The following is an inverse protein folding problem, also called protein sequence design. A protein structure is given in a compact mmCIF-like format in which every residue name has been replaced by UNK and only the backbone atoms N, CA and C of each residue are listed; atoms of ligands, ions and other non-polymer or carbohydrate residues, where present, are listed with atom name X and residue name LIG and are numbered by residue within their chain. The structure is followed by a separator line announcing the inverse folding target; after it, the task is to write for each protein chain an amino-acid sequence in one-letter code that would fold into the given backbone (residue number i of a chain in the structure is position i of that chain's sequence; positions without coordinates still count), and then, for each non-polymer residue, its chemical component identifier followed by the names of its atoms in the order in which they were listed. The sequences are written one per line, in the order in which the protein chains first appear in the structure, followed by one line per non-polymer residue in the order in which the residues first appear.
data_IF_768874231618
#
_entry.id   IF_768874231618
#
_cell.length_a   1.000
_cell.length_b   1.000
_cell.length_c   1.000
_cell.angle_alpha   90.00
_cell.angle_beta   90.00
_cell.angle_gamma   90.00
#
_symmetry.space_group_name_H-M   'P 1'
#
loop_
_entity.id
_entity.type
_entity.pdbx_description
1 polymer ?
#
# COMPACT_ATOMS: atom_id res chain seq x y z
N UNK A 1 16.28 17.67 -6.51
CA UNK A 1 14.97 16.69 -6.32
C UNK A 1 13.53 16.23 -6.94
N UNK A 2 13.25 15.73 -7.21
CA UNK A 2 11.77 16.05 -7.96
C UNK A 2 10.72 15.67 -7.08
N UNK A 3 9.51 16.45 -7.13
CA UNK A 3 8.00 16.05 -5.97
C UNK A 3 7.54 14.88 -6.59
N UNK A 4 7.32 13.41 -6.34
CA UNK A 4 7.28 12.03 -6.32
C UNK A 4 5.68 12.14 -5.98
N UNK A 5 6.13 12.24 -4.52
CA UNK A 5 4.29 12.62 -4.05
C UNK A 5 4.06 13.88 -3.01
N UNK A 6 3.06 13.98 -3.09
CA UNK A 6 2.50 15.08 -2.18
C UNK A 6 1.21 14.74 -1.60
N UNK A 7 1.64 14.87 -0.06
CA UNK A 7 0.30 14.21 0.69
C UNK A 7 0.26 15.54 2.04
N UNK A 8 -1.06 15.93 1.87
CA UNK A 8 -1.65 17.34 2.50
C UNK A 8 -2.83 16.35 3.75
N UNK A 9 -2.42 17.15 5.14
CA UNK A 9 -3.41 16.53 5.94
C UNK A 9 -4.06 17.97 6.41
N UNK A 10 -5.40 18.03 6.64
CA UNK A 10 -6.42 18.94 7.40
C UNK A 10 -7.29 18.09 8.20
N UNK A 11 -7.55 18.83 9.07
CA UNK A 11 -8.96 18.40 9.68
C UNK A 11 -10.04 18.82 9.37
N UNK A 12 -9.90 19.73 8.85
CA UNK A 12 -11.35 20.25 8.09
C UNK A 12 -10.89 20.85 6.72
N UNK A 13 -11.85 20.81 5.74
CA UNK A 13 -11.61 21.53 4.73
C UNK A 13 -11.82 23.09 4.46
N UNK A 14 -10.70 23.82 3.79
CA UNK A 14 -10.23 25.10 4.05
C UNK A 14 -12.01 25.93 3.48
N UNK A 15 -12.20 26.90 4.29
CA UNK A 15 -13.42 27.79 3.65
C UNK A 15 -12.78 28.94 3.49
N UNK A 16 -11.63 29.72 3.49
CA UNK A 16 -10.77 30.15 2.66
C UNK A 16 -10.70 30.09 0.94
N UNK A 17 -11.60 31.26 0.20
CA UNK A 17 -11.31 30.95 -1.45
C UNK A 17 -9.69 30.72 -1.95
N UNK A 18 -8.92 31.04 -1.57
CA UNK A 18 -7.80 31.41 -1.69
C UNK A 18 -6.94 29.91 -1.43
N UNK A 19 -7.33 28.98 -0.68
CA UNK A 19 -6.93 27.44 -0.30
C UNK A 19 -7.61 26.47 -1.36
N UNK A 20 -9.06 26.93 -1.35
CA UNK A 20 -9.72 26.14 -2.09
C UNK A 20 -9.37 26.05 -3.77
N UNK A 21 -8.83 26.80 -4.10
CA UNK A 21 -7.42 26.40 -5.63
C UNK A 21 -6.30 25.84 -5.07
N UNK A 22 -6.06 25.75 -3.78
CA UNK A 22 -5.32 24.58 -3.82
C UNK A 22 -5.52 23.60 -3.66
N UNK A 23 -6.64 23.32 -3.05
CA UNK A 23 -6.96 22.05 -2.70
C UNK A 23 -7.86 21.01 -4.32
N UNK A 24 -8.20 21.83 -5.02
CA UNK A 24 -8.22 21.32 -6.25
C UNK A 24 -6.93 20.65 -7.00
N UNK A 25 -5.97 21.33 -6.45
CA UNK A 25 -4.74 20.20 -6.87
C UNK A 25 -4.44 19.23 -6.71
N UNK A 26 -5.09 18.84 -5.27
CA UNK A 26 -5.24 17.12 -4.74
C UNK A 26 -5.94 16.61 -5.29
N UNK A 27 -5.52 15.54 -6.36
CA UNK A 27 -6.72 14.90 -7.15
C UNK A 27 -7.69 13.84 -6.02
N UNK A 28 -7.05 13.17 -4.86
CA UNK A 28 -7.74 12.49 -4.07
C UNK A 28 -7.72 13.11 -2.74
N UNK A 29 -8.87 12.37 -1.99
CA UNK A 29 -9.34 12.93 -0.66
C UNK A 29 -9.37 11.78 0.02
N UNK A 30 -9.07 11.66 0.91
CA UNK A 30 -9.32 10.20 1.77
C UNK A 30 -9.75 10.67 3.10
N UNK A 31 -11.06 10.52 3.66
CA UNK A 31 -11.24 10.55 4.70
C UNK A 31 -10.93 9.33 6.34
N UNK A 32 -10.17 10.05 6.84
CA UNK A 32 -9.61 8.87 8.23
C UNK A 32 -10.47 8.85 9.27
N UNK A 33 -11.10 7.97 9.81
CA UNK A 33 -12.37 7.48 10.61
C UNK A 33 -11.52 7.08 11.59
N UNK A 34 -11.73 7.20 13.11
CA UNK A 34 -11.35 6.82 14.25
C UNK A 34 -11.01 5.38 13.73
N UNK A 35 -10.25 4.34 14.41
CA UNK A 35 -10.27 3.22 14.68
C UNK A 35 -11.81 2.77 15.91
N UNK A 36 -12.58 1.46 15.07
CA UNK A 36 -13.55 1.12 15.85
C UNK A 36 -13.04 0.62 17.05
N UNK A 37 -14.00 0.46 18.03
CA UNK A 37 -13.86 -0.10 19.29
C UNK A 37 -13.19 -1.36 19.73
N UNK A 38 -13.67 -2.12 18.37
CA UNK A 38 -13.16 -3.92 18.01
C UNK A 38 -11.93 -3.94 17.86
N UNK A 39 -11.02 -2.70 17.57
CA UNK A 39 -9.80 -2.76 17.16
C UNK A 39 -8.74 -1.81 18.14
N UNK A 40 -8.97 -1.60 18.87
CA UNK A 40 -8.35 -0.89 19.68
C UNK A 40 -7.27 -1.70 20.51
N UNK A 41 -7.47 -2.80 21.02
CA UNK A 41 -6.09 -3.72 21.29
C UNK A 41 -5.73 -3.74 20.19
N UNK A 42 -5.73 -4.19 19.14
CA UNK A 42 -4.70 -3.94 18.05
C UNK A 42 -3.96 -2.58 17.54
N UNK A 43 -4.52 -1.53 17.89
CA UNK A 43 -3.93 -0.72 17.44
C UNK A 43 -3.02 -0.08 18.56
N UNK A 44 -3.25 -0.22 20.01
CA UNK A 44 -2.54 -0.04 21.03
C UNK A 44 -1.41 -1.08 21.01
N UNK A 45 -1.57 -2.36 20.39
CA UNK A 45 -0.16 -2.58 20.14
C UNK A 45 0.53 -2.75 18.48
N UNK A 46 -0.04 -2.49 17.83
CA UNK A 46 0.71 -1.68 16.63
C UNK A 46 1.79 -0.32 17.06
N UNK A 47 0.69 0.50 18.05
CA UNK A 47 0.90 1.91 18.11
C UNK A 47 2.26 1.91 18.95
N UNK A 48 2.64 0.66 20.24
CA UNK A 48 3.25 0.88 20.73
C UNK A 48 4.58 0.16 20.10
N UNK A 49 4.77 -0.82 18.81
CA UNK A 49 5.41 -1.48 18.39
C UNK A 49 6.68 -0.16 17.55
N UNK A 50 5.48 0.88 16.77
CA UNK A 50 6.22 2.21 16.03
C UNK A 50 7.10 3.08 17.26
N UNK A 51 6.34 3.06 18.11
CA UNK A 51 6.94 4.05 18.84
C UNK A 51 8.55 3.57 19.52
N UNK A 52 8.29 2.74 19.82
CA UNK A 52 9.56 1.67 20.57
C UNK A 52 10.68 1.42 19.43
N UNK A 53 10.09 0.96 18.19
CA UNK A 53 10.94 1.16 17.15
C UNK A 53 11.77 2.63 16.54
N UNK A 54 10.91 3.72 17.50
CA UNK A 54 11.05 5.22 17.02
C UNK A 54 12.52 5.80 17.85
N UNK A 55 11.78 5.24 19.48
CA UNK A 55 13.08 5.52 20.24
C UNK A 55 14.29 4.60 19.92
N UNK A 56 13.82 3.28 19.74
CA UNK A 56 15.44 3.09 19.78
C UNK A 56 16.40 3.48 18.29
N UNK A 57 15.73 3.89 17.07
CA UNK A 57 16.61 4.79 16.74
C UNK A 57 17.21 6.05 17.24
N UNK A 58 16.07 6.88 18.09
CA UNK A 58 16.55 8.13 18.47
C UNK A 58 18.09 7.93 19.56
N UNK A 59 17.81 6.68 20.71
CA UNK A 59 19.04 5.83 21.21
C UNK A 59 20.27 5.91 20.33
N UNK A 60 20.30 5.07 19.22
CA UNK A 60 21.38 4.65 18.24
C UNK A 60 21.89 5.86 17.82
N UNK A 61 21.29 6.85 17.45
CA UNK A 61 21.52 8.57 16.65
C UNK A 61 22.45 8.78 18.13
N UNK A 62 22.14 9.26 19.38
CA UNK A 62 22.55 9.86 20.19
C UNK A 62 23.67 9.01 20.54
N UNK A 63 24.02 7.07 20.71
CA UNK A 63 25.21 6.34 21.01
C UNK A 63 26.42 6.98 19.92
N UNK A 64 25.62 6.92 18.54
CA UNK A 64 26.96 7.20 17.78
C UNK A 64 27.32 8.76 17.92
N UNK A 65 26.15 9.98 17.84
CA UNK A 65 26.75 11.17 17.84
C UNK A 65 27.92 11.16 19.18
N UNK A 66 27.53 10.19 20.26
CA UNK A 66 29.05 10.56 21.40
C UNK A 66 29.59 9.62 21.29
N UNK A 67 29.99 8.52 21.02
CA UNK A 67 30.83 7.67 20.33
C UNK A 67 31.52 8.61 19.33
N UNK A 68 31.25 9.40 17.96
CA UNK A 68 32.14 10.52 17.37
C UNK A 68 32.61 11.65 18.27
N UNK A 69 31.98 12.29 18.85
CA UNK A 69 32.35 13.39 20.08
C UNK A 69 33.39 12.96 21.17
N UNK A 70 33.32 11.54 21.37
CA UNK A 70 34.44 10.92 22.32
C UNK A 70 35.63 11.07 21.39
N UNK A 71 36.08 10.85 20.31
CA UNK A 71 37.23 10.81 19.44
C UNK A 71 38.36 12.56 19.21
N UNK A 72 37.38 13.55 20.07
CA UNK A 72 37.77 14.60 19.78
C UNK A 72 38.08 15.14 21.00
N UNK A 73 38.89 15.40 22.08
CA UNK A 73 38.85 16.02 22.80
C UNK A 73 40.76 16.90 22.41
N UNK A 74 40.34 17.88 21.54
CA UNK A 74 40.89 19.09 21.44
C UNK A 74 40.53 20.41 20.54
N UNK A 75 39.97 21.48 21.48
CA UNK A 75 39.72 22.39 21.04
C UNK A 75 38.25 23.24 21.12
N UNK A 76 38.56 24.18 21.76
CA UNK A 76 37.42 24.93 22.60
C UNK A 76 36.44 25.51 21.52
N UNK A 77 35.20 25.77 21.34
CA UNK A 77 34.55 27.37 21.38
C UNK A 77 33.21 27.02 21.83
N UNK A 78 32.42 28.60 22.81
CA UNK A 78 31.52 28.52 23.31
C UNK A 78 30.22 28.36 22.12
N UNK A 79 28.89 28.93 22.70
CA UNK A 79 27.27 28.16 22.15
C UNK A 79 27.10 28.79 21.26
N UNK A 80 26.62 28.36 20.16
CA UNK A 80 25.49 28.87 18.85
C UNK A 80 24.62 27.73 18.78
N UNK A 81 23.38 28.05 18.88
CA UNK A 81 22.35 28.07 18.04
C UNK A 81 21.50 26.65 18.50
N UNK A 82 20.41 25.96 19.03
CA UNK A 82 19.89 25.56 19.35
C UNK A 82 19.44 25.18 17.73
N UNK A 83 19.66 24.03 17.33
CA UNK A 83 18.87 23.36 15.75
C UNK A 83 17.99 23.20 16.05
N UNK A 84 17.07 24.07 15.38
CA UNK A 84 15.14 23.98 15.25
C UNK A 84 15.09 22.64 14.93
N UNK A 85 13.63 22.26 15.03
CA UNK A 85 13.00 21.24 14.86
C UNK A 85 12.51 20.85 13.17
N UNK A 86 13.78 21.43 12.99
CA UNK A 86 13.77 21.27 11.17
C UNK A 86 13.27 19.47 11.11
N UNK A 87 12.22 18.90 10.66
CA UNK A 87 11.47 17.38 10.39
C UNK A 87 12.43 16.64 9.64
N UNK A 88 13.77 16.14 10.39
CA UNK A 88 14.28 15.45 9.41
C UNK A 88 13.38 13.89 8.95
N UNK A 89 13.10 13.17 7.95
CA UNK A 89 12.45 12.45 7.20
C UNK A 89 12.66 11.28 8.24
N UNK A 90 11.48 10.39 8.59
CA UNK A 90 11.07 9.57 9.60
C UNK A 90 12.22 8.42 8.51
N UNK A 91 13.46 8.42 8.85
CA UNK A 91 13.98 6.82 8.47
C UNK A 91 13.66 5.81 8.75
N UNK A 92 12.37 5.00 8.29
CA UNK A 92 12.13 3.33 8.67
C UNK A 92 12.73 2.64 8.88
N UNK A 93 12.53 2.39 10.58
CA UNK A 93 14.38 1.19 10.73
C UNK A 93 14.10 0.39 9.61
N UNK A 94 15.46 0.09 9.49
CA UNK A 94 15.95 -1.01 8.28
C UNK A 94 15.28 -2.40 8.50
N UNK A 95 14.01 -2.68 8.55
CA UNK A 95 13.48 -4.02 8.45
C UNK A 95 12.52 -4.28 7.35
N UNK A 96 13.51 -4.66 6.08
CA UNK A 96 13.16 -5.14 4.99
C UNK A 96 13.64 -4.02 4.04
N UNK A 97 14.75 -4.05 3.52
CA UNK A 97 15.70 -3.10 2.31
C UNK A 97 15.02 -4.15 0.70
N UNK A 98 14.68 -5.52 1.34
CA UNK A 98 14.69 -5.87 -0.49
C UNK A 98 13.95 -5.40 -1.72
N UNK A 99 13.14 -4.21 -1.16
CA UNK A 99 12.15 -3.72 -2.15
C UNK A 99 12.18 -2.31 -1.97
N UNK A 100 12.83 -1.71 -2.50
CA UNK A 100 13.13 -0.04 -2.66
C UNK A 100 12.93 0.35 -4.30
N UNK A 101 12.39 1.25 -4.59
CA UNK A 101 12.12 1.71 -6.12
C UNK A 101 13.01 2.57 -6.49
N UNK A 102 13.89 2.39 -7.59
CA UNK A 102 14.79 3.37 -8.08
C UNK A 102 14.04 5.15 -8.87
N UNK A 103 14.62 5.88 -8.39
CA UNK A 103 14.31 6.89 -9.56
C UNK A 103 13.91 6.02 -11.09
N UNK A 104 14.64 5.29 -11.48
CA UNK A 104 14.39 5.03 -13.19
C UNK A 104 13.32 3.83 -12.84
N UNK A 105 12.74 3.47 -11.85
CA UNK A 105 11.46 2.41 -11.79
C UNK A 105 10.38 3.03 -11.83
N UNK A 106 10.59 4.77 -11.28
CA UNK A 106 9.67 5.15 -10.93
C UNK A 106 8.99 6.14 -12.35
N UNK A 107 9.88 6.36 -13.39
CA UNK A 107 9.82 6.98 -14.51
C UNK A 107 9.37 5.48 -15.51
N UNK A 108 9.92 4.70 -15.41
CA UNK A 108 9.41 3.05 -15.78
C UNK A 108 8.33 2.93 -15.96
N UNK A 109 7.68 3.17 -14.67
CA UNK A 109 6.14 2.75 -13.74
C UNK A 109 5.27 3.67 -14.66
N UNK A 110 6.12 5.38 -14.33
CA UNK A 110 5.03 6.13 -15.08
C UNK A 110 4.89 6.22 -16.80
N UNK A 111 5.80 5.91 -17.17
CA UNK A 111 5.71 5.67 -18.99
C UNK A 111 4.52 3.95 -19.47
N UNK A 112 4.93 3.37 -18.07
CA UNK A 112 3.89 2.00 -18.04
C UNK A 112 2.16 2.67 -18.19
N UNK A 113 2.19 3.64 -17.56
CA UNK A 113 0.63 4.21 -16.67
C UNK A 113 0.17 4.77 -18.16
N UNK A 114 0.87 5.70 -18.89
CA UNK A 114 -0.01 6.04 -20.20
C UNK A 114 0.16 4.81 -21.60
N UNK A 115 0.51 3.73 -21.27
CA UNK A 115 0.61 2.69 -22.44
C UNK A 115 -0.74 2.05 -22.24
N UNK A 116 -1.28 2.57 -20.76
CA UNK A 116 -2.50 1.53 -20.64
C UNK A 116 -4.03 2.23 -21.23
N UNK A 117 -4.93 0.89 -22.04
CA UNK A 117 -5.88 0.98 -22.81
C UNK A 117 -7.14 1.57 -21.93
N UNK A 118 -7.51 2.76 -22.26
CA UNK A 118 -8.90 3.02 -21.33
C UNK A 118 -10.47 2.94 -22.47
N UNK A 119 -10.17 2.42 -23.90
CA UNK A 119 -11.30 2.58 -24.50
C UNK A 119 -12.13 1.86 -23.67
N UNK A 120 -12.22 0.61 -23.38
CA UNK A 120 -13.38 0.15 -22.44
C UNK A 120 -14.23 0.94 -21.20
N UNK A 121 -13.22 1.82 -20.68
CA UNK A 121 -13.85 3.01 -19.40
C UNK A 121 -14.64 4.19 -19.87
N UNK A 122 -14.48 4.42 -21.16
CA UNK A 122 -14.50 5.95 -21.22
C UNK A 122 -16.04 6.25 -21.46
N UNK A 123 -16.81 5.38 -22.06
CA UNK A 123 -18.31 5.56 -21.69
C UNK A 123 -19.39 5.36 -20.35
N UNK A 124 -18.29 4.32 -19.17
CA UNK A 124 -18.84 4.14 -17.87
C UNK A 124 -18.37 5.39 -17.24
N UNK A 125 -16.85 5.89 -17.76
CA UNK A 125 -16.60 6.87 -16.95
C UNK A 125 -17.04 8.54 -17.44
N UNK A 126 -17.55 8.22 -18.78
CA UNK A 126 -18.72 9.51 -19.12
C UNK A 126 -20.00 9.44 -18.21
N UNK A 127 -20.59 8.56 -18.20
CA UNK A 127 -21.73 7.91 -17.71
C UNK A 127 -21.77 8.48 -16.53
N UNK A 128 -20.70 7.79 -15.63
CA UNK A 128 -20.34 8.48 -14.08
C UNK A 128 -20.34 9.82 -14.10
N UNK A 129 -19.81 10.55 -14.58
CA UNK A 129 -19.08 11.85 -14.99
C UNK A 129 -20.51 12.77 -14.78
N UNK A 130 -21.33 12.56 -15.90
CA UNK A 130 -22.59 13.22 -16.41
C UNK A 130 -23.36 13.04 -14.90
N UNK A 131 -23.19 11.66 -14.70
CA UNK A 131 -24.57 11.09 -13.06
C UNK A 131 -24.19 12.09 -12.30
N UNK A 132 -22.74 12.00 -11.44
CA UNK A 132 -22.39 13.14 -10.51
C UNK A 132 -22.99 14.72 -10.51
N UNK A 133 -22.61 15.18 -11.51
CA UNK A 133 -22.83 16.42 -12.40
C UNK A 133 -24.50 16.59 -12.14
N UNK A 134 -25.08 15.60 -12.47
CA UNK A 134 -26.36 15.88 -12.33
C UNK A 134 -27.03 16.28 -11.22
N UNK A 135 -26.60 15.33 -10.22
CA UNK A 135 -26.42 15.13 -8.83
C UNK A 135 -25.81 16.07 -8.33
N UNK A 136 -25.09 17.11 -8.68
CA UNK A 136 -25.17 18.81 -7.92
C UNK A 136 -23.22 18.50 -7.49
N UNK A 137 -22.78 17.39 -7.27
CA UNK A 137 -21.36 16.90 -7.65
C UNK A 137 -20.29 18.09 -8.23
N UNK A 138 -19.26 18.95 -7.49
CA UNK A 138 -19.34 19.81 -8.24
C UNK A 138 -17.32 19.08 -8.39
N UNK A 139 -17.03 18.72 -9.68
CA UNK A 139 -15.96 18.40 -10.21
C UNK A 139 -15.13 19.04 -11.07
N UNK A 140 -14.01 19.85 -10.89
CA UNK A 140 -13.38 20.56 -11.38
C UNK A 140 -12.31 19.98 -13.49
N UNK A 141 -12.35 20.56 -14.56
CA UNK A 141 -12.50 20.02 -15.39
C UNK A 141 -10.75 19.57 -15.39
N UNK A 142 -10.02 19.55 -14.11
CA UNK A 142 -8.91 18.95 -14.16
C UNK A 142 -8.76 17.45 -13.39
N UNK A 143 -9.74 17.74 -12.72
CA UNK A 143 -10.00 16.05 -12.26
C UNK A 143 -10.44 15.57 -13.32
N UNK A 144 -11.49 15.57 -13.61
CA UNK A 144 -12.23 15.08 -14.93
C UNK A 144 -11.16 14.49 -15.68
N UNK A 145 -10.58 15.21 -16.26
CA UNK A 145 -9.17 14.65 -17.34
C UNK A 145 -8.30 13.65 -16.54
N UNK A 146 -7.67 14.08 -15.35
CA UNK A 146 -7.01 13.78 -14.47
C UNK A 146 -7.32 11.90 -13.72
N UNK A 147 -8.43 12.03 -13.82
CA UNK A 147 -9.65 10.83 -13.41
C UNK A 147 -8.79 9.15 -14.67
N UNK A 148 -9.12 9.98 -15.30
CA UNK A 148 -8.46 8.65 -16.61
C UNK A 148 -6.81 8.12 -16.23
N UNK A 149 -5.88 8.68 -15.62
CA UNK A 149 -4.84 8.70 -14.91
C UNK A 149 -4.93 8.21 -13.96
N UNK A 150 -5.58 7.87 -12.50
CA UNK A 150 -5.93 6.84 -11.93
C UNK A 150 -6.39 5.66 -11.78
N UNK A 151 -7.61 5.65 -12.75
CA UNK A 151 -7.88 4.36 -13.82
C UNK A 151 -6.55 3.58 -14.63
N UNK A 152 -6.49 4.34 -15.36
CA UNK A 152 -5.15 3.75 -15.93
C UNK A 152 -3.86 3.11 -14.86
N UNK A 153 -3.68 3.84 -13.63
CA UNK A 153 -2.71 3.56 -12.59
C UNK A 153 -3.42 1.98 -11.98
N UNK A 154 -4.62 2.08 -11.94
CA UNK A 154 -5.53 0.67 -11.03
C UNK A 154 -5.36 -0.36 -11.48
N UNK A 155 -5.21 0.09 -12.93
CA UNK A 155 -5.15 -1.35 -13.87
C UNK A 155 -4.12 -1.76 -14.16
N UNK A 156 -2.98 -0.80 -14.08
CA UNK A 156 -1.39 -1.26 -14.02
C UNK A 156 -1.44 -2.17 -12.69
N UNK A 157 -1.95 -1.68 -11.76
CA UNK A 157 -1.76 -1.90 -10.87
C UNK A 157 -2.16 -3.60 -10.35
N UNK A 158 -3.08 -3.79 -11.17
CA UNK A 158 -3.15 -5.37 -11.17
C UNK A 158 -2.75 -6.23 -12.37
N UNK A 159 -1.48 -5.12 -12.90
CA UNK A 159 -0.93 -6.23 -14.11
C UNK A 159 -1.28 -6.19 -15.58
N UNK A 160 -2.44 -5.26 -15.66
CA UNK A 160 -3.45 -5.17 -16.79
C UNK A 160 -3.22 -3.90 -17.66
N UNK A 161 -2.56 -3.98 -18.90
CA UNK A 161 -2.81 -2.76 -19.88
C UNK A 161 -3.82 -2.62 -20.41
N UNK A 162 -5.06 -2.76 -19.69
CA UNK A 162 -6.42 -2.59 -20.49
C UNK A 162 -7.08 -2.60 -19.08
N UNK A 163 -7.45 -1.45 -19.07
CA UNK A 163 -8.53 -0.84 -18.08
C UNK A 163 -9.58 -0.96 -18.36
N UNK A 164 -10.25 -1.74 -16.96
CA UNK A 164 -11.89 -2.41 -16.91
C UNK A 164 -12.92 -1.34 -16.35
N UNK A 165 -14.03 -1.41 -16.46
CA UNK A 165 -14.80 -0.03 -14.90
C UNK A 165 -14.72 -0.78 -13.96
N UNK A 166 -14.40 -1.85 -13.34
CA UNK A 166 -14.02 -2.26 -11.79
C UNK A 166 -12.85 -1.24 -11.67
N UNK A 167 -11.70 -0.83 -13.02
CA UNK A 167 -10.70 0.36 -12.34
C UNK A 167 -11.30 1.62 -11.93
N UNK A 168 -12.56 1.82 -12.10
CA UNK A 168 -13.35 3.22 -11.43
C UNK A 168 -12.85 3.39 -10.06
N UNK A 169 -12.85 2.51 -9.26
CA UNK A 169 -12.67 2.56 -8.00
C UNK A 169 -11.62 3.34 -7.37
N UNK A 170 -10.92 4.04 -7.91
CA UNK A 170 -9.87 5.42 -7.38
C UNK A 170 -11.04 6.55 -7.10
N UNK A 171 -12.10 6.68 -7.84
CA UNK A 171 -12.60 7.51 -7.97
C UNK A 171 -13.46 8.14 -7.09
N UNK A 172 -13.71 6.74 -6.21
CA UNK A 172 -14.42 7.08 -4.91
C UNK A 172 -13.90 8.02 -3.48
N UNK A 173 -12.89 8.33 -4.44
CA UNK A 173 -12.07 9.39 -2.93
C UNK A 173 -11.70 10.83 -4.16
N UNK A 174 -12.69 10.79 -5.41
CA UNK A 174 -12.80 12.09 -5.84
C UNK A 174 -13.57 13.05 -6.03
N UNK A 175 -14.12 12.85 -4.46
CA UNK A 175 -15.33 14.36 -3.98
C UNK A 175 -13.96 15.66 -3.77
N UNK A 176 -15.06 16.74 -4.18
CA UNK A 176 -14.61 18.39 -3.22
C UNK A 176 -15.00 18.62 -2.33
N UNK A 177 -16.26 18.28 -1.84
CA UNK A 177 -16.79 18.59 -0.60
C UNK A 177 -16.81 17.25 0.36
N UNK A 178 -17.11 17.56 1.29
CA UNK A 178 -16.85 16.19 2.34
C UNK A 178 -18.29 15.49 2.19
N UNK A 179 -19.89 16.28 2.35
CA UNK A 179 -20.80 15.83 2.15
C UNK A 179 -21.01 14.85 0.64
N UNK A 180 -20.12 15.25 -0.35
CA UNK A 180 -20.61 14.24 -1.68
C UNK A 180 -20.07 12.90 -1.20
N UNK A 181 -18.86 12.74 -0.72
CA UNK A 181 -18.19 11.52 0.06
C UNK A 181 -18.66 10.25 -0.67
N UNK A 182 -20.15 10.25 0.14
CA UNK A 182 -20.88 9.01 0.33
C UNK A 182 -21.51 8.18 -1.25
N UNK A 183 -21.93 9.76 -1.60
CA UNK A 183 -22.81 9.87 -2.88
C UNK A 183 -21.76 9.31 -4.11
N UNK A 184 -20.50 9.50 -4.00
CA UNK A 184 -19.96 9.51 -5.12
C UNK A 184 -19.56 8.19 -4.91
N UNK A 185 -18.90 8.10 -3.74
CA UNK A 185 -18.98 6.46 -3.32
C UNK A 185 -19.40 5.11 -3.88
N UNK A 186 -20.60 5.56 -3.78
CA UNK A 186 -22.05 4.88 -3.82
C UNK A 186 -22.09 4.58 -5.45
N UNK A 187 -22.26 5.77 -6.44
CA UNK A 187 -22.14 5.88 -7.44
C UNK A 187 -20.92 5.07 -8.58
N UNK A 188 -19.68 5.04 -8.20
CA UNK A 188 -18.87 4.35 -7.84
C UNK A 188 -18.83 2.97 -7.68
N UNK A 189 -19.11 2.67 -6.42
CA UNK A 189 -19.23 1.16 -6.18
C UNK A 189 -20.59 0.55 -7.13
N UNK A 190 -21.24 1.12 -7.11
CA UNK A 190 -22.30 0.33 -8.31
C UNK A 190 -21.67 0.26 -9.93
N UNK A 191 -21.25 1.09 -10.34
CA UNK A 191 -20.30 0.71 -11.62
C UNK A 191 -19.25 -0.34 -11.23
N UNK A 192 -18.30 -0.18 -10.57
CA UNK A 192 -17.33 -1.66 -10.24
C UNK A 192 -17.93 -2.62 -10.01
N UNK A 193 -19.24 -3.02 -9.25
CA UNK A 193 -19.57 -4.11 -8.81
C UNK A 193 -20.69 -4.50 -9.98
N UNK A 194 -20.83 -3.75 -10.86
CA UNK A 194 -21.20 -4.25 -11.77
C UNK A 194 -20.74 -5.15 -13.08
N UNK A 195 -19.42 -4.94 -13.02
CA UNK A 195 -18.13 -5.33 -13.74
C UNK A 195 -17.03 -6.78 -12.62
N UNK A 196 -18.23 -7.02 -11.94
CA UNK A 196 -17.82 -7.82 -10.74
C UNK A 196 -16.57 -7.41 -10.41
N UNK A 197 -15.85 -6.03 -9.93
CA UNK A 197 -15.41 -5.73 -8.61
C UNK A 197 -15.84 -6.30 -7.64
N UNK A 198 -15.18 -6.62 -6.71
CA UNK A 198 -15.39 -6.75 -5.18
C UNK A 198 -15.88 -5.03 -4.60
N UNK A 199 -17.11 -4.69 -4.09
CA UNK A 199 -17.42 -2.94 -3.65
C UNK A 199 -16.83 -3.31 -2.09
N UNK A 200 -16.50 -4.32 -1.46
CA UNK A 200 -16.07 -3.93 0.07
C UNK A 200 -14.29 -3.86 0.19
N UNK A 201 -13.78 -4.28 -1.16
CA UNK A 201 -12.36 -4.65 -1.63
C UNK A 201 -11.86 -3.78 -2.79
N UNK A 202 -12.37 -2.63 -2.80
CA UNK A 202 -12.10 -2.39 -4.41
C UNK A 202 -10.77 -1.57 -4.31
N UNK A 203 -10.10 -2.04 -5.81
CA UNK A 203 -8.59 -1.96 -6.06
C UNK A 203 -7.75 -3.27 -6.34
N UNK A 204 -8.39 -4.16 -4.83
CA UNK A 204 -7.59 -5.53 -4.55
C UNK A 204 -8.09 -6.54 -5.67
N UNK A 205 -7.50 -7.40 -5.78
CA UNK A 205 -7.79 -8.37 -6.55
C UNK A 205 -7.35 -9.49 -6.34
N UNK A 206 -7.86 -10.98 -6.63
CA UNK A 206 -7.42 -12.38 -6.16
C UNK A 206 -6.02 -12.22 -6.82
N UNK A 207 -5.80 -11.81 -7.53
CA UNK A 207 -4.23 -12.01 -8.23
C UNK A 207 -3.25 -11.08 -7.67
N UNK A 208 -3.53 -10.27 -6.80
CA UNK A 208 -2.59 -9.45 -6.42
C UNK A 208 -2.35 -10.01 -4.97
N UNK A 209 -3.48 -10.16 -4.50
CA UNK A 209 -3.19 -11.12 -2.75
C UNK A 209 -2.68 -12.28 -2.70
N UNK A 210 -2.91 -13.40 -4.12
CA UNK A 210 -1.69 -14.23 -4.51
C UNK A 210 -0.12 -13.74 -4.59
N UNK A 211 -0.23 -12.66 -5.40
CA UNK A 211 1.21 -11.95 -5.65
C UNK A 211 1.98 -11.48 -4.40
N UNK A 212 0.83 -10.81 -2.86
CA UNK A 212 1.55 -10.83 -2.15
C UNK A 212 2.04 -12.16 -0.91
N UNK A 213 0.92 -13.19 -1.26
CA UNK A 213 1.62 -14.49 -0.43
C UNK A 213 2.53 -15.05 -0.81
N UNK A 214 3.01 -14.98 -2.65
CA UNK A 214 3.98 -15.88 -2.87
C UNK A 214 5.03 -14.93 -2.69
N UNK A 215 5.31 -13.33 -1.99
CA UNK A 215 6.27 -12.18 -1.53
C UNK A 215 6.56 -12.65 -0.04
N UNK A 216 5.49 -12.79 0.92
CA UNK A 216 5.35 -13.23 2.46
C UNK A 216 6.29 -14.94 2.15
N UNK A 217 6.20 -15.79 1.08
CA UNK A 217 6.70 -16.99 0.88
C UNK A 217 7.77 -16.42 0.64
N UNK A 218 8.39 -15.88 -0.22
CA UNK A 218 9.85 -15.57 -0.65
C UNK A 218 10.49 -14.87 0.30
N UNK A 219 10.00 -14.28 1.57
CA UNK A 219 10.49 -13.60 2.25
C UNK A 219 10.40 -14.66 3.50
N UNK A 220 10.22 -15.36 3.64
CA UNK A 220 10.05 -16.75 4.86
C UNK A 220 11.31 -17.59 4.13
N UNK A 221 11.22 -18.08 3.06
CA UNK A 221 12.65 -18.35 2.22
C UNK A 221 14.08 -18.35 2.86
N UNK A 222 13.86 -16.71 2.65
CA UNK A 222 14.65 -15.92 2.98
C UNK A 222 15.27 -16.03 3.95
N UNK A 223 14.55 -16.13 5.44
CA UNK A 223 14.09 -15.65 6.52
C UNK A 223 14.88 -16.97 7.79
N UNK A 224 14.84 -16.74 8.45
CA UNK A 224 15.04 -18.30 9.84
C UNK A 224 13.21 -18.72 9.71
N UNK A 225 13.69 -20.23 9.85
CA UNK A 225 12.58 -21.30 9.94
C UNK A 225 12.11 -21.52 11.70
N UNK A 226 12.36 -20.28 12.37
CA UNK A 226 11.90 -19.98 13.47
C UNK A 226 10.27 -20.68 14.05
N UNK A 227 10.06 -21.18 14.95
CA UNK A 227 8.61 -21.73 15.29
C UNK A 227 7.23 -20.61 15.24
N UNK A 228 8.26 -19.36 15.67
CA UNK A 228 7.59 -18.08 15.69
C UNK A 228 7.19 -17.23 13.93
N UNK A 229 8.22 -17.68 13.10
CA UNK A 229 8.47 -17.08 11.96
C UNK A 229 7.17 -17.91 11.04
N UNK A 230 7.59 -19.18 11.36
CA UNK A 230 6.61 -20.26 10.29
C UNK A 230 5.03 -19.40 10.87
N UNK A 231 4.20 -19.88 12.34
CA UNK A 231 3.39 -19.56 12.97
C UNK A 231 2.95 -17.89 12.36
N UNK A 232 3.83 -17.01 12.44
CA UNK A 232 3.52 -15.83 11.76
C UNK A 232 2.92 -15.45 9.97
N UNK A 233 3.84 -16.60 9.24
CA UNK A 233 4.20 -16.74 7.96
C UNK A 233 2.53 -17.50 7.50
N UNK A 234 1.78 -18.77 8.11
CA UNK A 234 0.89 -19.43 8.50
C UNK A 234 -0.51 -18.06 8.60
N UNK A 235 -0.41 -17.72 9.48
CA UNK A 235 -1.23 -16.35 9.75
C UNK A 235 -1.26 -15.75 8.59
N UNK A 236 -0.80 -15.00 7.82
CA UNK A 236 -0.56 -14.18 7.06
C UNK A 236 -0.81 -15.08 5.83
N UNK A 237 -0.49 -16.11 5.62
CA UNK A 237 -1.03 -16.73 4.18
C UNK A 237 -2.52 -17.13 4.22
N UNK A 238 -2.85 -17.79 5.91
CA UNK A 238 -4.23 -17.68 5.96
C UNK A 238 -5.52 -17.01 5.76
N UNK A 239 -4.94 -15.64 6.25
CA UNK A 239 -6.01 -14.48 6.28
C UNK A 239 -5.86 -14.08 4.84
N UNK A 240 -4.98 -14.17 3.79
CA UNK A 240 -5.23 -14.09 2.68
C UNK A 240 -6.26 -14.68 2.09
N UNK A 241 -5.85 -16.13 2.32
CA UNK A 241 -6.86 -17.17 1.51
C UNK A 241 -7.90 -16.53 2.03
N UNK A 242 -8.20 -16.43 3.04
CA UNK A 242 -9.91 -16.15 3.99
C UNK A 242 -10.15 -15.09 3.32
N UNK A 243 -9.35 -13.97 3.04
CA UNK A 243 -10.00 -12.93 2.23
C UNK A 243 -9.98 -12.76 0.55
N UNK A 244 -9.58 -14.12 0.28
CA UNK A 244 -9.66 -14.49 -1.44
C UNK A 244 -11.30 -14.85 -1.25
N UNK A 245 -11.37 -16.11 -0.71
CA UNK A 245 -12.88 -16.83 -0.47
C UNK A 245 -13.84 -15.79 0.02
N UNK A 246 -13.55 -14.69 0.73
CA UNK A 246 -14.96 -14.05 1.36
C UNK A 246 -14.59 -13.35 -0.25
N UNK A 247 -13.92 -12.56 -0.54
CA UNK A 247 -14.29 -11.18 -1.17
C UNK A 247 -13.82 -11.40 -2.97
N UNK A 248 -13.36 -12.88 -3.07
CA UNK A 248 -12.96 -12.97 -4.53
C UNK A 248 -13.49 -14.52 -4.89
N UNK A 249 -15.09 -15.02 -4.49
CA UNK A 249 -15.43 -16.20 -4.30
C UNK A 249 -15.23 -17.16 -5.67
N UNK A 250 -15.09 -16.66 -7.09
CA UNK A 250 -14.99 -17.20 -8.07
C UNK A 250 -13.56 -17.20 -8.58
N UNK A 251 -12.42 -17.00 -7.71
CA UNK A 251 -11.04 -16.90 -7.89
C UNK A 251 -10.30 -18.33 -7.26
N UNK A 252 -10.71 -19.41 -7.89
CA UNK A 252 -10.22 -20.89 -7.38
C UNK A 252 -9.52 -21.12 -7.34
N UNK A 253 -8.28 -20.80 -8.75
CA UNK A 253 -6.94 -20.87 -8.87
C UNK A 253 -6.46 -19.98 -7.80
N UNK A 254 -6.38 -18.64 -7.65
CA UNK A 254 -5.35 -18.17 -6.74
C UNK A 254 -5.54 -18.13 -5.39
N UNK A 255 -6.82 -18.45 -4.76
CA UNK A 255 -6.91 -19.43 -3.40
C UNK A 255 -6.45 -20.58 -3.43
N UNK A 256 -6.10 -21.83 -4.40
CA UNK A 256 -5.14 -22.55 -4.19
C UNK A 256 -3.82 -22.07 -4.49
N UNK A 257 -3.64 -21.75 -4.83
CA UNK A 257 -1.75 -21.09 -4.82
C UNK A 257 -1.76 -20.48 -4.04
N UNK A 258 -2.57 -19.93 -3.07
CA UNK A 258 -2.26 -19.80 -1.48
C UNK A 258 -2.25 -20.97 -0.77
N UNK A 259 -2.98 -22.01 -1.06
CA UNK A 259 -2.95 -23.16 -0.01
C UNK A 259 -1.75 -24.10 -0.20
N UNK A 260 -1.27 -24.31 -1.75
CA UNK A 260 -0.21 -24.85 -2.14
C UNK A 260 0.86 -23.66 -0.98
N UNK A 261 0.96 -22.44 -0.73
CA UNK A 261 1.96 -21.78 -0.29
C UNK A 261 1.92 -22.42 1.44
N UNK A 262 0.55 -22.70 1.93
CA UNK A 262 0.61 -23.02 3.11
C UNK A 262 0.97 -23.95 3.35
N UNK A 263 0.82 -25.31 2.99
CA UNK A 263 1.35 -26.35 2.70
C UNK A 263 2.68 -26.28 3.07
N UNK A 264 3.39 -25.95 1.92
CA UNK A 264 4.92 -26.07 1.87
C UNK A 264 5.08 -24.93 2.85
N UNK A 265 4.61 -23.92 3.94
CA UNK A 265 5.57 -23.56 4.89
C UNK A 265 5.31 -24.30 6.12
N UNK A 266 4.20 -25.44 6.02
CA UNK A 266 3.71 -26.24 6.95
C UNK A 266 4.86 -27.53 7.40
N UNK A 267 5.28 -27.77 6.24
CA UNK A 267 6.14 -29.05 5.96
C UNK A 267 7.41 -28.47 7.23
N UNK A 268 7.86 -27.27 7.26
CA UNK A 268 8.56 -26.22 7.78
C UNK A 268 8.44 -26.60 9.42
N UNK A 269 7.04 -26.54 9.77
CA UNK A 269 6.53 -27.12 10.49
C UNK A 269 6.80 -28.02 11.39
N UNK A 270 7.82 -28.92 12.42
CA UNK A 270 8.14 -29.98 12.61
C UNK A 270 8.13 -30.13 14.24
N UNK A 271 7.21 -29.94 14.82
CA UNK A 271 7.04 -30.39 16.32
C UNK A 271 7.71 -31.08 17.47
N UNK A 272 8.16 -32.08 16.43
CA UNK A 272 8.92 -33.50 16.85
C UNK A 272 10.68 -33.76 16.13
N UNK A 273 11.83 -32.37 15.64
CA UNK A 273 12.92 -32.51 15.37
C UNK A 273 13.05 -33.43 13.86
N UNK A 274 13.98 -33.57 13.24
CA UNK A 274 15.29 -32.34 13.51
C UNK A 274 15.02 -31.54 12.26
N UNK A 275 16.22 -30.40 12.21
CA UNK A 275 16.07 -28.91 11.19
C UNK A 275 16.47 -29.49 9.41
N UNK A 276 16.15 -28.45 8.82
CA UNK A 276 16.25 -28.62 7.19
C UNK A 276 17.19 -29.07 6.42
N UNK A 277 16.68 -30.42 6.32
CA UNK A 277 17.90 -31.22 5.40
C UNK A 277 17.28 -32.47 4.70
N UNK A 278 17.07 -31.96 3.68
CA UNK A 278 16.79 -32.84 2.38
C UNK A 278 15.64 -32.24 1.15
N UNK A 279 16.69 -31.35 0.61
CA UNK A 279 16.47 -30.96 -0.82
C UNK A 279 17.51 -30.05 -1.85
N UNK A 280 18.28 -31.13 -2.06
CA UNK A 280 19.60 -30.89 -3.30
C UNK A 280 19.27 -31.87 -4.40
N UNK A 281 18.61 -31.32 -5.11
CA UNK A 281 18.44 -31.97 -6.93
C UNK A 281 19.51 -31.55 -7.27
N UNK A 282 21.07 -32.89 -6.63
CA UNK A 282 22.05 -33.27 -8.21
C UNK A 282 21.36 -33.81 -9.16
N UNK A 283 21.70 -33.70 -10.30
CA UNK A 283 21.39 -34.10 -11.79
C UNK A 283 22.81 -34.07 -12.26
N UNK A 284 22.71 -34.91 -12.64
CA UNK A 284 24.20 -35.65 -13.65
C UNK A 284 25.14 -36.69 -12.57
N UNK A 285 25.29 -38.07 -13.50
CA UNK A 285 25.18 -38.57 -14.90
C UNK A 285 26.20 -39.60 -15.12
N UNK A 286 25.62 -40.49 -15.00
CA UNK A 286 27.16 -41.74 -15.44
C UNK A 286 27.15 -41.65 -16.93
N UNK A 287 28.24 -42.10 -17.10
CA UNK A 287 28.19 -43.25 -18.46
C UNK A 287 27.93 -44.56 -17.93
#
# INVERSE_FOLDING_TARGET
MPLVVLVGTANDLPSDPALEAFTDRFLLRVRVAPVAADHFDDLLAVGAGIEQQRLDLILEEQRRSRAAGAGGAAGSAGPAGSPGFGARPYRASRGDRSAGFTLDDLDQITAAVSEVDVAKVHDPYRALVHELLRQGVELSDRRIVLGLKLIRAAALLDHRLRARPADLWPLAHFWTDEGDEPLVAEAVRAVVAEDGGDPGMPGVSARMLALRAADYFRAFQAGDFSPGTVDDTLKRLSHLRRTIEDHHPSAREEREEISVLIRKVQTYYNPAGPGPGAANPSAHGSP
#
